data_IF_715548481710
#
_entry.id   IF_715548481710
#
_cell.length_a   1.000
_cell.length_b   1.000
_cell.length_c   1.000
_cell.angle_alpha   90.00
_cell.angle_beta   90.00
_cell.angle_gamma   90.00
#
_symmetry.space_group_name_H-M   'P 1'
#
loop_
_entity.id
_entity.type
_entity.pdbx_description
1 polymer ?
#
# COMPACT_ATOMS: atom_id res chain seq x y z
N UNK A 1 14.83 10.87 0.04
CA UNK A 1 13.90 9.98 -0.79
C UNK A 1 14.44 8.49 -0.80
N UNK A 2 14.17 7.60 -0.51
CA UNK A 2 14.55 5.69 -0.76
C UNK A 2 14.31 5.40 -2.04
N UNK A 3 15.62 5.22 -2.48
CA UNK A 3 15.58 4.67 -4.24
C UNK A 3 15.65 2.98 -4.29
N UNK A 4 14.80 2.47 -5.05
CA UNK A 4 14.87 1.33 -5.33
C UNK A 4 15.99 1.05 -6.48
N UNK A 5 17.10 0.33 -5.87
CA UNK A 5 17.92 -0.47 -7.12
C UNK A 5 17.27 -0.59 -8.33
N UNK A 6 17.92 -0.15 -9.91
CA UNK A 6 17.56 -0.54 -11.01
C UNK A 6 17.05 -1.92 -11.36
N UNK A 7 18.27 -2.85 -10.77
CA UNK A 7 17.81 -3.91 -10.98
C UNK A 7 17.34 -4.95 -9.85
N UNK A 8 16.83 -4.30 -9.25
CA UNK A 8 15.41 -4.79 -8.35
C UNK A 8 14.51 -5.55 -8.73
N UNK A 9 14.41 -7.05 -8.59
CA UNK A 9 13.45 -7.73 -9.11
C UNK A 9 12.49 -7.63 -8.34
N UNK A 10 11.41 -7.36 -9.17
CA UNK A 10 9.94 -6.76 -7.97
C UNK A 10 9.46 -8.78 -8.24
N UNK A 11 8.48 -8.76 -6.60
CA UNK A 11 8.54 -10.31 -6.59
C UNK A 11 6.86 -10.73 -7.10
N UNK A 12 6.07 -11.22 -8.17
CA UNK A 12 4.99 -11.70 -8.56
C UNK A 12 3.70 -11.77 -7.29
N UNK A 13 3.09 -11.16 -7.01
CA UNK A 13 2.09 -10.15 -8.35
C UNK A 13 2.42 -8.61 -7.89
N UNK A 14 3.13 -8.51 -7.17
CA UNK A 14 3.86 -6.96 -7.12
C UNK A 14 4.68 -6.58 -8.30
N UNK A 15 4.97 -5.25 -8.86
CA UNK A 15 4.98 -4.65 -10.04
C UNK A 15 5.33 -2.96 -9.38
N UNK A 16 6.42 -2.32 -10.34
CA UNK A 16 6.64 -0.85 -10.14
C UNK A 16 5.87 -0.20 -11.07
N UNK A 17 5.52 0.58 -10.61
CA UNK A 17 5.13 1.79 -10.86
C UNK A 17 4.99 2.79 -11.65
N UNK A 18 5.09 2.95 -12.69
CA UNK A 18 5.71 3.89 -14.10
C UNK A 18 6.05 5.31 -13.49
N UNK A 19 6.87 6.50 -13.32
CA UNK A 19 6.56 7.47 -12.89
C UNK A 19 5.18 8.22 -13.81
N UNK A 20 4.63 8.12 -14.84
CA UNK A 20 3.47 8.14 -15.83
C UNK A 20 2.23 7.40 -14.98
N UNK A 21 2.35 6.95 -14.27
CA UNK A 21 1.65 6.21 -13.71
C UNK A 21 1.29 6.31 -12.35
N UNK A 22 1.66 7.93 -11.97
CA UNK A 22 1.63 8.61 -10.90
C UNK A 22 -0.31 9.04 -10.62
N UNK A 23 -0.84 9.15 -11.24
CA UNK A 23 -2.22 9.47 -11.29
C UNK A 23 -3.13 7.99 -10.93
N UNK A 24 -4.14 8.49 -9.98
CA UNK A 24 -4.93 7.89 -9.87
C UNK A 24 -5.82 7.25 -10.67
N UNK A 25 -6.23 8.06 -11.90
CA UNK A 25 -6.97 7.68 -13.42
C UNK A 25 -6.06 6.73 -14.18
N UNK A 26 -4.87 7.04 -14.27
CA UNK A 26 -4.25 5.82 -15.03
C UNK A 26 -4.42 4.43 -14.84
N UNK A 27 -4.21 4.12 -13.35
CA UNK A 27 -4.95 2.79 -12.52
C UNK A 27 -6.11 2.68 -12.46
N UNK A 28 -6.72 3.75 -12.88
CA UNK A 28 -8.70 3.33 -12.69
C UNK A 28 -9.14 3.64 -13.76
N UNK A 29 -8.19 3.72 -15.28
CA UNK A 29 -9.15 4.10 -16.20
C UNK A 29 -9.52 3.04 -16.85
N UNK A 30 -9.25 1.48 -16.41
CA UNK A 30 -9.95 0.97 -17.11
C UNK A 30 -11.37 0.06 -16.00
N UNK A 31 -11.38 0.94 -14.63
CA UNK A 31 -12.09 0.89 -13.83
C UNK A 31 -13.58 1.79 -13.97
N UNK A 32 -12.66 3.12 -14.06
CA UNK A 32 -13.95 3.73 -13.46
C UNK A 32 -15.15 3.60 -15.26
N UNK A 33 -14.76 3.23 -16.11
CA UNK A 33 -15.87 2.26 -17.44
C UNK A 33 -16.53 1.44 -16.82
N UNK A 34 -16.54 0.64 -15.73
CA UNK A 34 -17.34 -0.81 -14.88
C UNK A 34 -17.55 -0.23 -13.74
N UNK A 35 -18.42 0.94 -13.49
CA UNK A 35 -18.80 1.11 -12.17
C UNK A 35 -19.74 0.08 -11.63
N UNK A 36 -19.51 0.03 -9.87
CA UNK A 36 -20.13 -0.91 -9.36
C UNK A 36 -21.44 -0.50 -9.62
N UNK A 37 -22.58 -1.46 -10.29
CA UNK A 37 -23.54 -1.36 -10.70
C UNK A 37 -24.46 -1.37 -9.18
N UNK A 38 -23.94 -1.36 -8.23
CA UNK A 38 -24.88 -1.91 -6.89
C UNK A 38 -24.88 -0.95 -5.97
N UNK A 39 -24.00 -0.05 -6.29
CA UNK A 39 -24.06 1.25 -5.33
C UNK A 39 -23.80 2.71 -6.05
N UNK A 40 -23.58 2.77 -6.91
CA UNK A 40 -23.53 4.08 -8.04
C UNK A 40 -22.45 5.37 -6.99
N UNK A 41 -21.47 4.79 -6.74
CA UNK A 41 -20.65 5.88 -6.22
C UNK A 41 -19.58 6.15 -7.40
N UNK A 42 -19.63 7.10 -8.31
CA UNK A 42 -18.52 7.45 -9.34
C UNK A 42 -17.11 7.74 -8.31
N UNK A 43 -16.33 7.43 -7.92
CA UNK A 43 -15.00 7.75 -7.24
C UNK A 43 -14.05 8.68 -8.41
N UNK A 44 -14.85 10.24 -8.30
CA UNK A 44 -14.13 11.27 -9.62
C UNK A 44 -13.08 11.22 -8.42
N UNK A 45 -11.92 10.54 -8.95
CA UNK A 45 -10.83 11.43 -7.88
C UNK A 45 -9.82 12.35 -9.33
N UNK A 46 -10.45 13.66 -9.21
CA UNK A 46 -9.61 14.52 -9.57
C UNK A 46 -8.45 14.75 -9.63
N UNK A 47 -8.00 14.20 -10.38
CA UNK A 47 -6.24 14.72 -10.75
C UNK A 47 -5.39 14.16 -9.55
N UNK A 48 -5.74 13.91 -8.23
CA UNK A 48 -5.03 13.26 -7.53
C UNK A 48 -3.83 12.28 -7.84
N UNK A 49 -2.45 12.54 -6.89
CA UNK A 49 -1.49 11.40 -6.75
C UNK A 49 -1.88 10.38 -5.93
N UNK A 50 -1.69 9.18 -6.44
CA UNK A 50 -1.44 8.41 -4.86
C UNK A 50 -1.35 9.03 -3.55
N UNK A 51 0.34 9.86 -3.87
CA UNK A 51 0.65 10.16 -2.76
C UNK A 51 -0.36 11.90 -1.78
N UNK A 52 -0.90 12.33 -2.89
CA UNK A 52 -1.85 13.04 -2.34
C UNK A 52 -3.46 12.13 -1.48
N UNK A 53 -3.36 11.04 -2.31
CA UNK A 53 -4.32 9.94 -1.40
C UNK A 53 -4.04 9.28 -0.51
N UNK A 54 -2.90 9.10 0.07
CA UNK A 54 -2.32 8.95 0.86
C UNK A 54 -2.39 10.00 2.22
N UNK A 55 -1.98 11.04 2.01
CA UNK A 55 -1.80 12.05 2.62
C UNK A 55 -3.07 12.56 3.37
N UNK A 56 -4.06 12.30 2.09
CA UNK A 56 -5.60 12.87 2.42
C UNK A 56 -6.10 11.56 3.42
N UNK A 57 -5.88 10.49 3.18
CA UNK A 57 -6.06 9.23 4.61
C UNK A 57 -5.94 9.18 5.65
N UNK A 58 -4.34 10.07 5.69
CA UNK A 58 -3.73 9.81 7.13
C UNK A 58 -4.37 11.00 7.97
N UNK A 59 -4.84 10.26 9.34
CA UNK A 59 -5.56 10.58 10.33
C UNK A 59 -4.27 10.95 11.61
N UNK A 60 -4.29 12.59 11.90
CA UNK A 60 -3.46 12.57 12.95
C UNK A 60 -2.53 11.12 14.06
N UNK A 61 -1.95 11.36 14.15
CA UNK A 61 -0.61 10.18 15.17
C UNK A 61 -0.67 8.90 14.15
N UNK A 62 -1.00 8.90 12.95
CA UNK A 62 -0.75 7.91 12.13
C UNK A 62 0.94 7.70 12.01
N UNK A 63 1.22 6.26 11.88
CA UNK A 63 2.60 5.86 12.00
C UNK A 63 3.40 6.46 10.84
N UNK A 64 2.74 7.00 9.52
CA UNK A 64 3.28 7.88 8.39
C UNK A 64 3.37 9.20 8.65
N UNK A 65 2.25 9.95 9.63
CA UNK A 65 2.48 11.53 9.39
C UNK A 65 3.25 12.02 9.25
N UNK A 66 3.02 13.39 8.86
CA UNK A 66 4.71 13.96 8.53
C UNK A 66 5.90 13.22 7.56
N UNK A 67 5.89 12.31 6.83
CA UNK A 67 6.23 11.78 6.01
C UNK A 67 6.38 12.04 4.78
N UNK A 68 7.58 12.24 4.06
CA UNK A 68 7.74 12.24 2.14
C UNK A 68 7.54 10.66 1.72
N UNK A 69 6.64 11.02 0.58
CA UNK A 69 6.80 9.32 0.35
C UNK A 69 6.92 9.81 -1.31
N UNK A 70 6.97 8.73 -2.14
CA UNK A 70 6.79 8.30 -3.48
C UNK A 70 6.17 7.08 -3.73
N UNK A 71 5.24 6.57 -4.53
CA UNK A 71 4.52 5.04 -5.17
C UNK A 71 5.52 4.94 -6.11
N UNK A 72 5.81 3.47 -5.33
CA UNK A 72 6.83 2.82 -6.05
C UNK A 72 6.40 1.49 -6.79
N UNK A 73 5.10 0.78 -6.36
CA UNK A 73 4.89 -0.33 -6.52
C UNK A 73 3.77 -0.75 -6.12
N UNK A 74 2.98 -1.66 -6.75
CA UNK A 74 1.37 -1.96 -7.20
C UNK A 74 1.24 -3.29 -6.84
N UNK A 75 0.78 -3.51 -6.29
CA UNK A 75 -0.07 -4.98 -5.94
C UNK A 75 -0.92 -5.46 -7.15
N UNK A 76 -1.01 -6.03 -7.68
CA UNK A 76 -1.54 -6.55 -9.51
C UNK A 76 -3.14 -7.20 -8.63
N UNK A 77 -3.10 -7.68 -7.55
CA UNK A 77 -4.63 -8.76 -7.11
C UNK A 77 -5.72 -7.56 -6.16
N UNK A 78 -4.64 -6.57 -6.39
CA UNK A 78 -5.93 -5.80 -5.61
C UNK A 78 -5.63 -4.00 -5.94
N UNK A 79 -6.75 -3.50 -6.46
CA UNK A 79 -6.19 -1.95 -6.40
C UNK A 79 -6.49 -0.74 -5.26
N UNK A 80 -5.86 -1.68 -4.28
CA UNK A 80 -6.07 -0.54 -2.97
C UNK A 80 -4.95 -0.96 -1.89
N UNK A 81 -3.98 -2.29 -2.62
CA UNK A 81 -2.03 -1.99 -2.53
C UNK A 81 -1.50 -1.47 -3.01
N UNK A 82 -0.46 -0.72 -2.16
CA UNK A 82 0.59 -0.30 -2.79
C UNK A 82 1.95 0.12 -1.71
N UNK A 83 3.24 0.12 -2.44
CA UNK A 83 4.45 0.19 -1.96
C UNK A 83 4.84 1.73 -2.15
N UNK A 84 5.14 2.74 -1.24
CA UNK A 84 5.60 3.87 -0.90
C UNK A 84 7.30 3.52 -0.37
N UNK A 85 8.25 4.37 -1.00
CA UNK A 85 9.74 4.85 -0.55
C UNK A 85 9.05 6.32 0.62
N UNK A 86 10.21 6.06 1.47
CA UNK A 86 9.81 7.52 2.60
C UNK A 86 10.77 7.82 2.40
N UNK A 87 10.76 9.09 3.35
CA UNK A 87 12.33 10.06 3.21
C UNK A 87 12.71 9.29 4.60
N UNK A 88 12.08 8.55 5.77
CA UNK A 88 12.63 8.18 6.82
C UNK A 88 13.93 6.27 6.92
N UNK A 89 14.48 7.03 7.00
CA UNK A 89 16.05 5.93 7.09
C UNK A 89 15.93 4.84 7.73
N UNK A 90 14.94 5.05 8.89
CA UNK A 90 14.39 4.09 9.57
C UNK A 90 13.21 3.08 9.17
N UNK A 91 12.91 3.83 8.22
CA UNK A 91 11.37 3.08 7.71
C UNK A 91 11.24 3.32 6.10
N UNK A 92 12.36 3.26 5.60
CA UNK A 92 12.43 3.70 4.56
C UNK A 92 11.18 2.86 3.27
N UNK A 93 10.45 2.27 3.65
CA UNK A 93 9.53 1.50 2.71
C UNK A 93 8.49 1.27 3.36
N UNK A 94 7.17 1.78 2.84
CA UNK A 94 5.52 1.54 3.59
C UNK A 94 4.92 0.89 2.62
N UNK A 95 4.16 -0.41 2.75
CA UNK A 95 3.54 -1.12 2.49
C UNK A 95 2.06 -0.38 2.90
N UNK A 96 1.28 -0.16 2.12
CA UNK A 96 -0.18 0.62 2.40
C UNK A 96 -1.47 0.05 1.65
N UNK A 97 -2.37 -0.39 2.36
CA UNK A 97 -3.57 -0.58 1.84
C UNK A 97 -4.32 0.80 2.37
N UNK A 98 -4.61 1.52 1.08
CA UNK A 98 -5.47 2.60 0.80
C UNK A 98 -6.87 2.04 1.05
N UNK A 99 -7.48 2.72 2.09
CA UNK A 99 -9.22 2.82 1.58
C UNK A 99 -10.13 3.29 1.11
N UNK A 100 -9.57 4.48 0.37
CA UNK A 100 -10.15 5.56 -0.60
C UNK A 100 -11.21 6.40 0.05
N UNK A 101 -11.50 6.73 1.61
CA UNK A 101 -12.22 6.98 2.12
C UNK A 101 -11.21 8.04 2.77
N UNK A 102 -12.18 9.48 3.45
CA UNK A 102 -10.87 9.93 4.12
C UNK A 102 -11.41 9.33 5.66
N UNK A 103 -10.09 8.68 6.70
CA UNK A 103 -10.01 7.81 8.01
C UNK A 103 -9.56 9.31 9.08
N UNK A 104 -10.42 8.87 9.76
CA UNK A 104 -10.22 9.80 11.19
C UNK A 104 -9.90 9.25 12.77
N UNK A 105 -9.12 8.17 12.54
CA UNK A 105 -8.61 7.30 13.59
C UNK A 105 -7.73 6.36 13.08
N UNK A 106 -6.34 6.52 13.82
CA UNK A 106 -5.19 5.29 13.65
C UNK A 106 -5.76 3.93 13.84
N UNK A 107 -5.53 2.73 13.10
CA UNK A 107 -4.53 2.65 12.43
C UNK A 107 -4.54 2.71 11.01
N UNK A 108 -5.91 3.62 10.39
CA UNK A 108 -5.78 3.50 9.07
C UNK A 108 -5.61 4.79 8.34
N UNK A 109 -4.92 4.49 7.17
CA UNK A 109 -5.20 3.25 6.45
C UNK A 109 -3.89 2.32 6.68
N UNK A 110 -4.39 0.98 6.46
CA UNK A 110 -3.50 -0.21 7.43
C UNK A 110 -2.32 -0.14 6.16
N UNK A 111 -1.01 -0.54 7.48
CA UNK A 111 0.19 0.11 6.95
C UNK A 111 1.38 -0.93 7.81
N UNK A 112 2.61 -1.35 7.21
CA UNK A 112 3.37 -2.07 7.40
C UNK A 112 4.86 -1.19 7.13
N UNK A 113 5.71 -1.04 7.95
CA UNK A 113 6.83 -0.50 7.27
C UNK A 113 8.07 -1.31 7.40
N UNK A 114 9.32 -1.47 6.62
CA UNK A 114 10.74 -2.36 6.02
C UNK A 114 11.67 -1.41 6.52
N UNK A 115 12.76 -1.35 7.01
CA UNK A 115 13.78 -1.29 6.98
C UNK A 115 14.35 -1.61 5.69
N UNK A 116 14.31 -2.50 5.13
CA UNK A 116 15.31 -3.03 3.95
C UNK A 116 14.79 -3.82 3.21
N UNK A 117 15.08 -3.70 1.65
CA UNK A 117 13.95 -4.52 0.75
C UNK A 117 14.04 -5.79 0.82
N UNK A 118 14.96 -6.78 1.53
CA UNK A 118 15.20 -8.01 2.01
C UNK A 118 14.29 -8.15 2.74
N UNK A 119 13.95 -7.64 3.90
CA UNK A 119 12.52 -7.52 5.03
C UNK A 119 11.04 -7.30 3.92
N UNK A 120 11.19 -6.57 3.49
CA UNK A 120 10.36 -6.09 2.48
C UNK A 120 10.16 -7.79 1.75
N UNK A 121 10.56 -8.01 1.12
CA UNK A 121 10.74 -9.56 0.10
C UNK A 121 10.33 -10.39 0.81
N UNK A 122 11.12 -11.00 1.95
CA UNK A 122 10.84 -12.15 3.00
C UNK A 122 9.24 -11.93 3.26
N UNK A 123 8.41 -10.79 3.50
CA UNK A 123 7.38 -10.96 4.51
C UNK A 123 6.26 -11.16 3.07
N UNK A 124 6.72 -10.15 1.80
CA UNK A 124 5.82 -10.21 0.74
C UNK A 124 5.65 -11.91 0.26
N UNK A 125 7.00 -12.67 0.27
CA UNK A 125 7.48 -13.87 -0.12
C UNK A 125 6.06 -14.68 1.27
N UNK A 126 6.72 -14.57 2.28
CA UNK A 126 5.26 -15.15 3.57
C UNK A 126 4.11 -14.93 3.13
N UNK A 127 3.61 -13.95 2.67
CA UNK A 127 2.41 -13.33 2.60
C UNK A 127 1.68 -14.51 1.48
N UNK A 128 2.52 -14.21 0.41
CA UNK A 128 2.29 -14.86 -1.22
C UNK A 128 2.63 -16.22 -0.57
N UNK A 129 3.63 -17.26 -0.56
CA UNK A 129 3.81 -18.56 -0.54
C UNK A 129 2.71 -19.15 0.03
N UNK A 130 1.44 -19.08 0.13
CA UNK A 130 0.31 -19.89 0.37
C UNK A 130 -0.56 -19.88 -0.74
N UNK A 131 -0.22 -19.53 -1.57
CA UNK A 131 -1.27 -19.46 -2.89
C UNK A 131 -0.91 -20.43 -4.01
N UNK A 132 -1.70 -21.55 -3.57
CA UNK A 132 -0.82 -21.99 -5.44
C UNK A 132 -2.18 -21.48 -6.27
N UNK A 133 -1.99 -21.03 -7.23
CA UNK A 133 -1.74 -20.08 -8.47
C UNK A 133 -3.58 -20.14 -8.76
N UNK A 134 -4.53 -20.82 -8.05
CA UNK A 134 -6.09 -20.48 -8.59
C UNK A 134 -6.56 -20.19 -7.76
N UNK A 135 -7.48 -19.45 -7.90
CA UNK A 135 -9.22 -18.61 -7.13
C UNK A 135 -8.39 -18.13 -6.42
N UNK A 136 -9.27 -16.95 -6.24
CA UNK A 136 -10.09 -16.05 -5.37
C UNK A 136 -9.41 -15.09 -4.25
N UNK A 137 -9.91 -13.96 -4.04
CA UNK A 137 -9.44 -13.02 -3.04
C UNK A 137 -10.33 -13.07 -2.04
N UNK A 138 -9.41 -13.24 -0.92
CA UNK A 138 -9.79 -13.30 -0.03
C UNK A 138 -8.32 -13.75 1.26
N UNK A 139 -7.26 -13.58 0.74
CA UNK A 139 -6.32 -13.62 1.87
C UNK A 139 -5.88 -12.57 2.57
N UNK A 140 -6.46 -11.08 2.21
CA UNK A 140 -5.29 -10.10 2.72
C UNK A 140 -6.06 -9.44 3.73
N UNK A 141 -7.43 -9.69 4.41
CA UNK A 141 -7.68 -9.14 5.67
C UNK A 141 -7.11 -10.48 6.72
N UNK A 142 -6.52 -11.07 6.75
CA UNK A 142 -6.45 -11.87 7.84
C UNK A 142 -4.86 -11.05 7.86
N UNK A 143 -3.82 -10.72 6.79
CA UNK A 143 -3.07 -10.29 6.98
C UNK A 143 -2.44 -8.81 7.69
N UNK A 144 -3.03 -7.88 8.24
CA UNK A 144 -2.46 -6.54 9.20
C UNK A 144 -2.85 -6.22 10.62
N UNK A 145 -3.80 -7.67 10.62
CA UNK A 145 -4.29 -8.35 12.64
C UNK A 145 -2.95 -8.67 13.15
N UNK A 146 -1.91 -8.96 12.83
CA UNK A 146 -0.85 -10.09 13.51
C UNK A 146 0.39 -9.05 13.78
N UNK A 147 0.53 -7.99 13.25
CA UNK A 147 1.52 -7.16 13.18
C UNK A 147 1.49 -5.96 14.57
N UNK A 148 0.12 -5.53 14.95
CA UNK A 148 0.00 -4.86 15.71
C UNK A 148 -0.07 -5.32 16.88
N UNK A 149 0.12 -6.63 17.06
CA UNK A 149 0.18 -7.30 18.29
C UNK A 149 1.48 -7.58 18.93
N UNK A 150 2.21 -7.12 17.81
CA UNK A 150 3.91 -7.95 18.20
C UNK A 150 4.37 -6.26 18.28
N UNK A 151 4.08 -5.20 18.04
CA UNK A 151 4.27 -3.80 18.54
C UNK A 151 3.97 -3.19 20.05
N UNK A 152 2.87 -4.01 20.13
CA UNK A 152 2.42 -3.35 21.91
C UNK A 152 2.91 -4.89 22.85
N UNK A 153 3.87 -5.46 22.43
CA UNK A 153 4.55 -6.68 23.47
C UNK A 153 6.17 -5.90 23.58
N UNK A 154 6.75 -5.08 22.77
CA UNK A 154 7.87 -4.58 22.71
C UNK A 154 8.01 -3.36 23.36
N UNK A 155 7.11 -2.61 24.44
CA UNK A 155 7.29 -1.74 24.80
C UNK A 155 7.21 -1.69 26.70
N UNK A 156 7.04 -2.87 27.04
CA UNK A 156 7.32 -3.20 28.42
C UNK A 156 8.56 -4.44 28.89
N UNK A 157 9.92 -3.71 28.39
CA UNK A 157 11.49 -4.74 28.79
C UNK A 157 11.91 -3.29 29.42
#
# INVERSE_FOLDING_TARGET
MFAFPDDFEWLYPWTPIPDDYTLLTSIYDGALTNGNHETGEVFVCARETLVAELKRELPPGHLLEGLEFQAVGIYQGSHKDFVFATNDPHRPIACVHLTFVKESQPPAPSTSVFATLSEWREEMQRDHFNYPLHRGPIGLMRRFARRLLRFFHASHG
#
